data_IF_523270114637
#
_entry.id   IF_523270114637
#
_cell.length_a   1.000
_cell.length_b   1.000
_cell.length_c   1.000
_cell.angle_alpha   90.00
_cell.angle_beta   90.00
_cell.angle_gamma   90.00
#
_symmetry.space_group_name_H-M   'P 1'
#
loop_
_entity.id
_entity.type
_entity.pdbx_description
1 polymer ?
#
# COMPACT_ATOMS: atom_id res chain seq x y z
N UNK A 1 1.93 36.45 -5.80
CA UNK A 1 2.67 36.32 -5.08
C UNK A 1 3.09 35.39 -4.93
N UNK A 2 4.76 35.54 -4.45
CA UNK A 2 5.46 34.10 -4.37
C UNK A 2 4.78 33.45 -3.26
N UNK A 3 4.48 32.16 -3.14
CA UNK A 3 4.06 31.26 -2.02
C UNK A 3 5.37 30.80 -1.32
N UNK A 4 5.69 32.00 0.26
CA UNK A 4 6.94 31.78 0.80
C UNK A 4 6.98 29.86 0.70
N UNK A 5 8.36 29.57 0.62
CA UNK A 5 8.67 28.08 0.52
C UNK A 5 7.86 27.49 2.16
N UNK A 6 8.27 27.69 2.81
CA UNK A 6 7.60 26.82 4.51
C UNK A 6 6.32 26.64 4.00
N UNK A 7 5.67 27.65 3.07
CA UNK A 7 3.57 27.69 2.95
C UNK A 7 3.79 25.57 2.23
N UNK A 8 3.87 25.88 1.02
CA UNK A 8 4.43 25.14 0.20
C UNK A 8 4.88 23.57 0.80
N UNK A 9 5.80 23.50 1.36
CA UNK A 9 6.09 22.63 2.37
C UNK A 9 4.94 21.53 3.37
N UNK A 10 4.39 22.70 4.00
CA UNK A 10 3.49 22.17 4.71
C UNK A 10 2.20 21.96 3.85
N UNK A 11 1.82 22.48 3.43
CA UNK A 11 0.94 21.73 2.41
C UNK A 11 1.09 20.64 1.51
N UNK A 12 2.34 20.52 0.89
CA UNK A 12 2.90 19.16 0.42
C UNK A 12 2.91 18.25 1.77
N UNK A 13 3.13 18.57 2.63
CA UNK A 13 3.05 17.15 3.84
C UNK A 13 1.73 16.72 4.00
N UNK A 14 0.80 17.53 4.55
CA UNK A 14 -0.63 17.39 4.67
C UNK A 14 -0.98 16.99 3.70
N UNK A 15 -0.97 17.23 1.91
CA UNK A 15 -1.75 16.39 1.17
C UNK A 15 -0.94 15.37 0.82
N UNK A 16 0.06 14.78 0.90
CA UNK A 16 0.48 13.76 0.72
C UNK A 16 0.09 12.99 1.84
N UNK A 17 0.26 13.54 3.28
CA UNK A 17 -0.53 12.58 4.46
C UNK A 17 -2.03 11.98 4.09
N UNK A 18 -3.32 13.20 3.72
CA UNK A 18 -4.13 13.12 3.51
C UNK A 18 -4.33 11.79 2.54
N UNK A 19 -3.53 12.27 1.03
CA UNK A 19 -3.71 11.34 0.19
C UNK A 19 -3.28 9.50 0.39
N UNK A 20 -2.21 9.51 1.31
CA UNK A 20 -1.76 8.34 2.03
C UNK A 20 -2.78 7.74 2.79
N UNK A 21 -3.46 8.70 3.83
CA UNK A 21 -4.86 7.76 4.23
C UNK A 21 -6.12 7.15 3.12
N UNK A 22 -6.11 7.99 2.53
CA UNK A 22 -7.15 8.11 1.67
C UNK A 22 -6.99 6.62 1.09
N UNK A 23 -5.69 6.77 -0.06
CA UNK A 23 -5.60 5.53 -0.76
C UNK A 23 -5.34 4.32 0.11
N UNK A 24 -4.46 4.48 1.22
CA UNK A 24 -4.74 3.24 2.51
C UNK A 24 -5.78 2.79 3.05
N UNK A 25 -7.19 3.45 3.28
CA UNK A 25 -8.41 2.76 3.71
C UNK A 25 -8.91 2.01 2.14
N UNK A 26 -8.85 2.83 1.24
CA UNK A 26 -9.84 2.56 0.34
C UNK A 26 -8.84 1.16 -0.23
N UNK A 27 -7.20 0.58 -0.35
CA UNK A 27 -6.86 -0.73 -0.51
C UNK A 27 -6.91 -1.41 0.47
N UNK A 28 -6.98 -1.45 2.03
CA UNK A 28 -7.89 -2.08 2.68
C UNK A 28 -9.01 -2.09 2.64
N UNK A 29 -10.50 -1.82 2.50
CA UNK A 29 -11.56 -1.75 1.60
C UNK A 29 -11.54 -3.00 0.47
N UNK A 30 -10.69 -2.47 -0.34
CA UNK A 30 -11.07 -3.12 -2.15
C UNK A 30 -10.47 -4.40 -1.60
N UNK A 31 -9.44 -4.67 -0.80
CA UNK A 31 -8.48 -6.27 -0.48
C UNK A 31 -9.57 -7.02 0.46
N UNK A 32 -9.69 -6.54 1.43
CA UNK A 32 -10.94 -7.31 2.10
C UNK A 32 -12.11 -7.42 1.38
N UNK A 33 -12.91 -7.01 0.52
CA UNK A 33 -14.18 -7.20 -0.54
C UNK A 33 -13.18 -8.00 -1.34
N UNK A 34 -12.16 -7.93 -2.11
CA UNK A 34 -12.12 -9.37 -3.36
C UNK A 34 -11.67 -10.41 -2.28
N UNK A 35 -11.38 -10.00 -0.75
CA UNK A 35 -11.27 -11.71 0.00
C UNK A 35 -12.71 -12.16 0.44
N UNK A 36 -13.51 -11.19 0.18
CA UNK A 36 -15.22 -11.49 0.60
C UNK A 36 -15.47 -12.13 -0.59
N UNK A 37 -15.70 -11.55 -1.27
CA UNK A 37 -16.06 -12.19 -2.92
C UNK A 37 -15.59 -13.28 -3.16
N UNK A 38 -14.38 -13.72 -3.20
CA UNK A 38 -13.26 -14.89 -3.75
C UNK A 38 -14.01 -15.95 -2.21
N UNK A 39 -13.67 -15.60 -1.56
CA UNK A 39 -14.02 -16.65 -0.88
C UNK A 39 -15.58 -17.37 -0.14
N UNK A 40 -16.41 -16.62 -0.98
CA UNK A 40 -18.08 -16.53 -0.80
C UNK A 40 -18.67 -17.41 -2.58
N UNK A 41 -17.99 -16.94 -3.42
CA UNK A 41 -18.40 -17.37 -4.89
C UNK A 41 -17.30 -18.34 -5.18
N UNK A 42 -15.95 -18.43 -5.01
CA UNK A 42 -14.83 -19.16 -5.54
C UNK A 42 -13.92 -19.76 -4.20
N UNK A 43 -14.79 -20.36 -3.33
CA UNK A 43 -13.74 -20.86 -2.22
C UNK A 43 -12.68 -21.77 -2.49
N UNK A 44 -11.74 -21.90 -1.21
CA UNK A 44 -10.89 -23.14 -1.20
C UNK A 44 -11.28 -24.66 -1.42
N UNK A 45 -11.29 -24.52 -2.69
CA UNK A 45 -12.28 -26.29 -3.05
C UNK A 45 -11.86 -27.34 -4.36
N UNK A 46 -12.64 -28.11 -4.31
CA UNK A 46 -12.09 -28.83 -5.79
C UNK A 46 -12.96 -28.17 -7.03
N UNK A 47 -12.54 -27.95 -7.69
CA UNK A 47 -12.98 -27.44 -8.90
C UNK A 47 -12.98 -28.25 -10.23
N UNK A 48 -14.35 -28.37 -10.87
CA UNK A 48 -14.08 -29.34 -12.64
C UNK A 48 -13.07 -28.29 -14.13
N UNK A 49 -12.17 -29.09 -14.21
CA UNK A 49 -11.53 -28.39 -15.25
C UNK A 49 -12.14 -28.18 -16.14
N UNK A 50 -12.10 -27.50 -16.76
CA UNK A 50 -13.29 -27.20 -18.33
C UNK A 50 -12.80 -26.89 -19.41
N UNK A 51 -10.73 -26.70 -19.35
CA UNK A 51 -10.18 -26.52 -20.46
C UNK A 51 -10.18 -24.94 -20.95
N UNK A 52 -9.34 -25.02 -21.86
CA UNK A 52 -9.45 -23.66 -22.61
C UNK A 52 -10.96 -23.76 -23.37
N UNK A 53 -11.54 -22.93 -23.01
CA UNK A 53 -13.11 -22.53 -23.49
C UNK A 53 -12.90 -22.31 -25.13
N UNK A 54 -12.18 -21.82 -25.59
CA UNK A 54 -11.68 -21.30 -27.19
C UNK A 54 -11.07 -22.69 -28.45
N UNK A 55 -11.05 -24.00 -27.44
CA UNK A 55 -10.69 -25.36 -28.37
C UNK A 55 -11.72 -26.00 -27.97
N UNK A 56 -12.89 -25.88 -28.83
CA UNK A 56 -14.08 -27.38 -28.45
C UNK A 56 -13.73 -28.16 -29.41
N UNK A 57 -12.58 -28.97 -29.09
CA UNK A 57 -12.36 -30.24 -29.55
C UNK A 57 -13.14 -31.13 -29.36
N UNK A 58 -13.94 -31.29 -30.19
CA UNK A 58 -15.13 -32.42 -30.50
C UNK A 58 -14.28 -33.97 -30.46
N UNK A 59 -14.14 -34.64 -29.25
CA UNK A 59 -13.55 -35.65 -28.61
C UNK A 59 -12.91 -36.04 -27.49
N UNK A 60 -12.85 -34.86 -27.00
CA UNK A 60 -12.60 -35.39 -24.88
C UNK A 60 -13.55 -35.33 -23.96
N UNK A 61 -13.84 -35.67 -23.10
CA UNK A 61 -14.11 -35.83 -22.01
C UNK A 61 -13.04 -36.82 -20.54
N UNK A 62 -13.05 -37.04 -19.77
CA UNK A 62 -14.04 -35.84 -18.73
C UNK A 62 -13.02 -34.44 -18.04
N UNK A 63 -13.76 -33.73 -17.63
CA UNK A 63 -13.79 -32.86 -16.56
C UNK A 63 -12.79 -33.61 -15.78
N UNK A 64 -11.76 -32.97 -14.97
CA UNK A 64 -10.80 -33.61 -13.88
C UNK A 64 -11.17 -32.82 -12.61
N UNK A 65 -10.79 -33.40 -11.49
CA UNK A 65 -10.77 -31.89 -10.41
C UNK A 65 -9.58 -31.50 -10.37
N UNK A 66 -9.60 -30.13 -10.13
CA UNK A 66 -8.32 -29.65 -9.74
C UNK A 66 -8.31 -28.46 -8.46
N UNK A 67 -8.03 -29.22 -7.73
CA UNK A 67 -7.65 -28.11 -6.31
C UNK A 67 -7.42 -26.78 -6.29
N UNK A 68 -8.27 -25.93 -5.82
CA UNK A 68 -7.56 -24.41 -5.83
C UNK A 68 -7.66 -24.00 -4.45
N UNK A 69 -6.42 -23.56 -4.00
CA UNK A 69 -5.73 -23.20 -2.63
C UNK A 69 -5.80 -21.53 -3.12
N UNK A 70 -5.39 -20.89 -1.90
CA UNK A 70 -5.53 -19.62 -1.56
C UNK A 70 -3.79 -18.92 -1.44
N UNK A 71 -3.05 -18.43 -1.83
CA UNK A 71 -1.98 -17.90 -0.88
C UNK A 71 -2.73 -16.54 -0.49
N UNK A 72 -2.06 -15.86 1.05
CA UNK A 72 -2.69 -15.01 1.47
C UNK A 72 -1.32 -14.12 1.85
N UNK A 73 0.08 -14.49 1.30
CA UNK A 73 1.10 -13.75 1.86
C UNK A 73 1.31 -12.27 0.72
N UNK A 74 0.83 -12.02 -0.02
CA UNK A 74 0.23 -10.78 -1.16
C UNK A 74 -0.77 -9.97 -0.20
N UNK A 75 -1.70 -10.31 0.34
CA UNK A 75 -2.27 -9.94 0.96
C UNK A 75 -2.45 -9.19 2.21
N UNK A 76 -1.42 -10.08 3.04
CA UNK A 76 -0.77 -9.75 4.34
C UNK A 76 0.25 -8.58 4.01
N UNK A 77 1.08 -8.73 3.25
CA UNK A 77 2.41 -7.61 2.46
C UNK A 77 1.17 -6.35 2.21
N UNK A 78 -0.17 -6.24 1.75
CA UNK A 78 -0.53 -5.15 0.79
C UNK A 78 -1.47 -4.50 2.80
N UNK A 79 -1.74 -5.32 3.45
CA UNK A 79 -2.29 -4.89 4.88
C UNK A 79 -1.07 -3.98 5.52
N UNK A 80 -0.18 -4.86 5.42
CA UNK A 80 1.33 -4.32 6.50
C UNK A 80 1.49 -2.64 5.91
N UNK A 81 1.89 -2.84 4.33
CA UNK A 81 1.82 -1.62 3.70
C UNK A 81 1.35 -0.30 4.05
N UNK A 82 -0.33 -0.71 4.09
CA UNK A 82 -1.48 -0.08 3.86
C UNK A 82 -1.61 0.58 5.65
N UNK A 83 -1.01 -0.53 6.63
CA UNK A 83 -0.95 -0.03 8.02
C UNK A 83 0.03 1.29 8.03
N UNK A 84 1.44 1.11 7.57
CA UNK A 84 2.44 2.01 7.59
C UNK A 84 1.91 3.17 7.20
N UNK A 85 1.26 3.13 6.21
CA UNK A 85 1.09 4.37 5.49
C UNK A 85 0.14 5.21 5.60
N UNK A 86 -0.94 4.58 7.03
CA UNK A 86 -1.87 5.78 7.83
C UNK A 86 -1.25 6.06 8.78
N UNK A 87 -0.40 5.39 9.52
CA UNK A 87 0.41 5.98 10.69
C UNK A 87 1.35 7.05 10.35
N UNK A 88 2.02 6.49 9.16
CA UNK A 88 2.50 7.91 8.20
C UNK A 88 1.51 8.92 8.45
N UNK A 89 0.51 8.97 7.14
CA UNK A 89 -0.46 9.86 7.31
C UNK A 89 -0.79 10.44 8.36
N UNK A 90 -1.50 9.57 9.78
CA UNK A 90 -2.02 10.27 10.72
C UNK A 90 -0.82 11.11 11.36
N UNK A 91 0.60 11.08 11.43
CA UNK A 91 1.60 11.81 12.00
C UNK A 91 1.53 13.04 11.74
N UNK A 92 1.74 13.07 9.96
CA UNK A 92 1.85 14.19 8.87
C UNK A 92 0.85 14.92 9.41
N UNK A 93 -0.80 14.65 9.25
CA UNK A 93 -1.85 15.28 9.65
C UNK A 93 -1.44 16.26 11.08
N UNK A 94 -0.68 15.04 12.16
CA UNK A 94 -0.79 15.99 13.64
C UNK A 94 0.05 16.61 13.85
N UNK A 95 1.16 16.61 13.31
CA UNK A 95 2.56 17.60 13.22
C UNK A 95 2.31 19.08 12.41
N UNK A 96 1.08 19.17 11.32
CA UNK A 96 0.94 20.75 10.10
C UNK A 96 -0.31 20.90 10.80
N UNK A 97 -1.71 19.80 10.87
CA UNK A 97 -2.96 19.92 10.88
C UNK A 97 -3.37 20.38 12.41
N UNK A 98 -2.81 19.81 13.47
CA UNK A 98 -3.46 20.28 14.77
C UNK A 98 -2.45 20.46 15.44
N UNK A 99 -1.08 20.98 14.93
CA UNK A 99 -0.15 21.70 15.84
C UNK A 99 -0.70 23.65 15.90
N UNK A 100 -1.83 23.74 15.25
CA UNK A 100 -2.53 25.33 15.82
C UNK A 100 -3.09 25.27 16.90
N UNK A 101 -4.39 24.13 16.86
CA UNK A 101 -4.82 23.91 18.26
C UNK A 101 -4.28 23.50 19.18
N UNK A 102 -3.09 22.59 19.56
CA UNK A 102 -2.85 22.31 20.84
C UNK A 102 -1.57 23.10 20.93
N UNK A 103 -1.71 24.23 20.28
CA UNK A 103 -0.43 25.23 21.35
C UNK A 103 -1.30 26.19 21.61
N UNK A 104 -2.91 26.24 22.22
CA UNK A 104 -3.01 26.92 22.72
C UNK A 104 -3.42 26.79 24.32
N UNK A 105 -2.91 25.50 24.59
CA UNK A 105 -3.47 24.82 25.98
C UNK A 105 -3.34 23.86 26.91
N UNK A 106 -1.47 23.27 26.43
CA UNK A 106 -0.99 22.39 26.72
C UNK A 106 0.42 22.75 27.25
N UNK A 107 0.75 22.52 28.38
CA UNK A 107 2.09 22.87 29.22
C UNK A 107 3.30 21.95 28.70
N UNK A 108 3.27 20.86 28.11
CA UNK A 108 3.89 19.88 27.54
C UNK A 108 4.13 19.22 26.63
N UNK A 109 3.95 20.03 25.21
CA UNK A 109 4.09 19.52 23.95
C UNK A 109 5.00 18.91 23.58
N UNK A 110 5.52 17.96 23.53
CA UNK A 110 6.49 16.83 22.64
C UNK A 110 7.59 18.16 21.95
N UNK A 111 8.42 18.08 22.02
CA UNK A 111 9.61 18.88 21.26
C UNK A 111 9.09 18.39 19.40
N UNK A 112 9.42 19.81 19.04
CA UNK A 112 8.91 19.69 17.48
C UNK A 112 9.90 18.80 16.48
N UNK A 113 11.33 18.64 17.46
CA UNK A 113 12.11 17.93 16.50
C UNK A 113 11.88 16.23 16.68
N UNK A 114 11.03 15.72 17.95
CA UNK A 114 10.84 14.26 18.08
C UNK A 114 9.47 13.93 17.25
N UNK A 115 8.91 14.85 17.47
CA UNK A 115 7.50 15.04 16.43
C UNK A 115 7.94 15.02 15.04
N UNK A 116 9.09 15.54 14.37
CA UNK A 116 9.30 15.43 13.00
C UNK A 116 9.98 14.20 12.94
N UNK A 117 11.03 14.15 13.74
CA UNK A 117 11.76 12.45 13.46
C UNK A 117 10.77 11.11 13.65
N UNK A 118 10.20 11.56 14.31
CA UNK A 118 9.14 10.26 14.50
C UNK A 118 8.33 10.00 13.27
N UNK A 119 7.24 10.86 12.66
CA UNK A 119 7.05 11.04 11.39
C UNK A 119 7.54 10.70 10.66
N UNK A 120 9.03 11.71 10.28
CA UNK A 120 9.60 10.64 9.14
C UNK A 120 10.39 9.28 9.29
N UNK A 121 10.48 8.90 10.32
CA UNK A 121 10.68 7.20 10.25
C UNK A 121 9.44 6.38 9.86
N UNK A 122 8.29 7.12 10.69
CA UNK A 122 7.32 6.42 10.13
C UNK A 122 7.09 6.31 8.44
N UNK A 123 6.92 7.99 8.32
CA UNK A 123 7.24 7.89 6.49
C UNK A 123 8.24 7.60 5.83
N UNK A 124 9.76 7.05 6.30
CA UNK A 124 10.58 6.14 5.46
C UNK A 124 9.99 4.27 5.66
N UNK A 125 9.45 3.94 6.73
CA UNK A 125 8.62 2.96 7.10
C UNK A 125 7.93 2.69 5.97
N UNK A 126 6.72 3.44 5.73
CA UNK A 126 5.75 3.29 5.22
C UNK A 126 6.63 3.03 3.20
N UNK A 127 7.51 4.20 3.24
CA UNK A 127 8.20 4.12 2.13
C UNK A 127 9.25 2.54 1.25
N UNK A 128 9.59 2.11 2.54
CA UNK A 128 10.15 0.86 2.13
C UNK A 128 9.59 -0.20 2.46
N UNK A 129 8.51 -0.52 3.03
CA UNK A 129 7.51 -1.48 3.00
C UNK A 129 6.16 -1.61 1.68
N UNK A 130 5.70 -0.05 1.39
CA UNK A 130 5.38 -0.01 0.18
C UNK A 130 6.04 -0.81 -1.30
N UNK A 131 7.51 -0.01 -1.10
CA UNK A 131 8.64 -0.44 -1.98
C UNK A 131 8.98 -1.82 -1.89
N UNK A 132 8.65 -2.50 -1.02
CA UNK A 132 9.54 -3.95 -0.72
C UNK A 132 8.04 -4.75 -0.99
N UNK A 133 6.98 -4.36 -1.04
CA UNK A 133 5.69 -5.14 -1.27
C UNK A 133 5.60 -5.00 -2.55
N UNK A 134 5.47 -4.23 -2.90
CA UNK A 134 5.28 -4.06 -4.60
C UNK A 134 6.10 -4.68 -5.53
N UNK A 135 7.81 -4.51 -4.93
CA UNK A 135 9.04 -5.82 -5.59
C UNK A 135 8.32 -7.28 -5.73
N UNK A 136 8.44 -7.50 -4.01
CA UNK A 136 7.74 -8.84 -3.51
C UNK A 136 6.36 -9.58 -4.64
N UNK A 137 5.37 -8.50 -4.43
CA UNK A 137 4.19 -9.19 -5.09
C UNK A 137 4.40 -9.12 -6.88
N UNK A 138 5.05 -8.68 -7.13
CA UNK A 138 5.51 -8.77 -8.71
C UNK A 138 5.90 -9.65 -9.21
N UNK A 139 7.39 -10.19 -8.47
CA UNK A 139 8.10 -11.24 -8.64
C UNK A 139 7.18 -12.67 -8.31
N UNK A 140 6.75 -12.43 -6.90
CA UNK A 140 5.97 -13.74 -6.12
C UNK A 140 4.59 -14.19 -7.85
N UNK A 141 4.09 -13.06 -8.15
CA UNK A 141 2.98 -13.51 -9.08
C UNK A 141 3.66 -14.55 -10.47
N UNK A 142 5.00 -13.73 -10.76
CA UNK A 142 5.71 -14.43 -11.80
C UNK A 142 6.09 -15.85 -11.39
N UNK A 143 6.84 -16.12 -10.25
CA UNK A 143 6.64 -17.06 -9.40
C UNK A 143 5.42 -18.06 -9.04
N UNK A 144 4.49 -17.74 -9.22
CA UNK A 144 3.12 -18.33 -8.72
C UNK A 144 2.66 -18.95 -9.98
N UNK A 145 2.76 -17.99 -11.24
CA UNK A 145 2.64 -18.45 -12.68
C UNK A 145 3.30 -19.23 -12.86
N UNK A 146 4.33 -19.35 -12.68
CA UNK A 146 5.81 -20.36 -13.36
C UNK A 146 5.50 -21.73 -12.73
N UNK A 147 4.80 -21.61 -11.36
CA UNK A 147 5.20 -23.05 -10.70
C UNK A 147 4.02 -23.81 -10.69
N UNK A 148 2.89 -22.70 -9.56
CA UNK A 148 1.85 -23.25 -8.92
C UNK A 148 0.74 -22.91 -9.59
N UNK A 149 0.51 -21.95 -10.11
CA UNK A 149 -0.99 -20.96 -10.64
C UNK A 149 -0.57 -20.93 -12.09
N UNK A 150 -0.26 -21.99 -12.96
CA UNK A 150 -0.47 -22.28 -14.37
C UNK A 150 -0.96 -23.10 -14.63
N UNK A 151 -1.64 -22.62 -15.80
CA UNK A 151 -3.45 -23.11 -16.32
C UNK A 151 -2.73 -23.89 -16.93
N UNK A 152 -1.80 -24.08 -17.54
CA UNK A 152 -1.42 -25.04 -18.55
C UNK A 152 -1.16 -26.73 -17.45
N UNK A 153 -0.56 -26.51 -16.36
CA UNK A 153 -0.82 -27.52 -15.44
C UNK A 153 -2.21 -28.68 -15.18
N UNK A 154 -2.95 -27.08 -15.35
CA UNK A 154 -4.42 -28.07 -15.71
C UNK A 154 -4.79 -29.06 -16.31
N UNK A 155 -4.05 -29.20 -17.46
CA UNK A 155 -4.14 -30.43 -18.50
C UNK A 155 -4.29 -31.91 -17.60
N UNK A 156 -3.52 -32.02 -16.59
CA UNK A 156 -3.49 -33.06 -15.61
C UNK A 156 -4.53 -32.89 -14.54
N UNK A 157 -4.98 -34.49 -14.63
CA UNK A 157 -5.62 -34.89 -13.43
C UNK A 157 -5.07 -34.69 -12.03
N UNK A 158 -6.12 -34.03 -10.69
CA UNK A 158 -5.66 -33.76 -9.48
C UNK A 158 -4.54 -32.83 -9.25
N UNK A 159 -4.25 -32.14 -10.13
CA UNK A 159 -3.61 -30.97 -10.04
C UNK A 159 -3.62 -29.61 -8.90
N UNK A 160 -3.06 -29.49 -8.46
CA UNK A 160 -2.93 -28.43 -7.14
C UNK A 160 -2.82 -27.39 -7.12
N UNK A 161 -3.64 -26.09 -7.87
CA UNK A 161 -3.35 -25.30 -7.65
C UNK A 161 -3.20 -24.36 -6.75
N UNK A 162 -1.91 -23.68 -5.85
CA UNK A 162 -1.67 -22.57 -5.31
C UNK A 162 -1.59 -21.29 -5.78
N UNK A 163 -2.70 -20.03 -5.81
CA UNK A 163 -2.53 -19.11 -6.49
C UNK A 163 -2.59 -17.72 -5.51
N UNK A 164 -2.22 -16.72 -5.40
CA UNK A 164 -2.70 -15.52 -5.18
C UNK A 164 -4.08 -15.22 -5.78
N UNK A 165 -5.21 -14.52 -4.87
CA UNK A 165 -6.59 -13.98 -5.27
C UNK A 165 -6.82 -13.35 -6.78
N UNK A 166 -5.38 -12.56 -7.05
CA UNK A 166 -5.89 -11.97 -8.08
C UNK A 166 -5.29 -13.23 -9.65
N UNK A 167 -4.06 -13.80 -9.48
CA UNK A 167 -4.08 -14.65 -10.21
C UNK A 167 -5.17 -15.56 -10.55
N UNK A 168 -5.68 -16.20 -9.64
CA UNK A 168 -7.03 -17.21 -9.18
C UNK A 168 -8.06 -16.45 -10.43
N UNK A 169 -8.25 -15.18 -9.84
CA UNK A 169 -9.62 -14.53 -10.84
C UNK A 169 -9.12 -14.39 -11.86
N UNK A 170 -8.19 -13.55 -12.26
CA UNK A 170 -7.94 -13.16 -13.88
C UNK A 170 -7.16 -14.51 -14.77
N UNK A 171 -5.96 -15.24 -14.33
CA UNK A 171 -6.03 -16.30 -14.76
C UNK A 171 -6.27 -17.46 -14.87
N UNK A 172 -6.58 -18.19 -13.73
CA UNK A 172 -7.09 -19.32 -13.29
C UNK A 172 -8.83 -19.52 -13.40
N UNK A 173 -9.83 -18.95 -12.84
CA UNK A 173 -11.13 -19.15 -12.58
C UNK A 173 -11.52 -19.53 -14.27
N UNK A 174 -11.16 -18.48 -15.14
CA UNK A 174 -11.95 -18.72 -16.45
C UNK A 174 -12.01 -20.05 -17.15
N UNK A 175 -11.21 -21.11 -16.58
CA UNK A 175 -10.79 -22.61 -16.82
C UNK A 175 -12.16 -23.24 -15.94
N UNK A 176 -12.18 -23.32 -15.03
CA UNK A 176 -12.70 -23.89 -13.71
C UNK A 176 -14.10 -23.53 -13.11
N UNK A 177 -14.53 -22.30 -13.92
CA UNK A 177 -15.93 -21.56 -13.74
C UNK A 177 -16.61 -21.29 -14.73
N UNK A 178 -17.57 -21.61 -15.06
CA UNK A 178 -18.80 -20.80 -16.54
C UNK A 178 -19.63 -20.08 -15.82
N UNK A 179 -19.89 -20.31 -14.68
CA UNK A 179 -21.22 -19.02 -13.47
C UNK A 179 -20.50 -18.01 -12.61
N UNK A 180 -21.33 -16.92 -13.06
CA UNK A 180 -20.55 -16.07 -12.39
C UNK A 180 -19.44 -15.41 -12.96
N UNK A 181 -19.11 -15.35 -14.02
CA UNK A 181 -18.33 -14.99 -15.31
C UNK A 181 -18.12 -13.35 -14.17
N UNK A 182 -19.26 -12.39 -13.71
CA UNK A 182 -19.18 -11.10 -13.58
C UNK A 182 -18.58 -10.74 -12.42
N UNK A 183 -18.29 -12.04 -11.47
CA UNK A 183 -18.35 -11.63 -10.31
C UNK A 183 -16.63 -12.11 -10.24
N UNK A 184 -16.26 -13.03 -11.36
CA UNK A 184 -14.42 -13.36 -11.63
C UNK A 184 -14.02 -11.99 -11.90
N UNK A 185 -14.48 -11.55 -12.92
CA UNK A 185 -14.21 -10.13 -13.84
C UNK A 185 -14.28 -8.49 -12.63
N UNK A 186 -14.94 -8.68 -11.76
CA UNK A 186 -15.12 -7.74 -10.64
C UNK A 186 -13.91 -8.05 -9.90
N UNK A 187 -13.95 -9.39 -8.91
CA UNK A 187 -12.77 -9.61 -8.51
C UNK A 187 -11.46 -9.25 -9.04
N UNK A 188 -11.02 -9.82 -10.36
CA UNK A 188 -9.84 -9.70 -10.81
C UNK A 188 -9.86 -8.01 -11.32
N UNK A 189 -10.67 -7.19 -11.06
CA UNK A 189 -10.27 -5.99 -11.83
C UNK A 189 -9.98 -4.72 -10.55
N UNK A 190 -11.02 -5.66 -9.47
CA UNK A 190 -10.39 -4.97 -8.05
C UNK A 190 -8.99 -5.28 -7.50
N UNK A 191 -8.67 -6.43 -7.70
CA UNK A 191 -7.62 -6.76 -7.27
C UNK A 191 -6.18 -6.64 -7.52
N UNK A 192 -6.21 -6.29 -9.48
CA UNK A 192 -5.32 -5.35 -10.14
C UNK A 192 -5.15 -3.84 -9.56
N UNK A 193 -6.93 -3.33 -9.00
CA UNK A 193 -6.46 -1.72 -8.99
C UNK A 193 -6.10 -1.19 -7.48
N UNK A 194 -5.93 -2.71 -6.21
CA UNK A 194 -5.46 -2.56 -5.35
C UNK A 194 -3.67 -2.52 -5.74
N UNK A 195 -3.12 -3.13 -6.58
CA UNK A 195 -2.14 -3.70 -6.59
C UNK A 195 -1.50 -2.36 -7.52
N UNK A 196 -2.46 -1.66 -8.29
CA UNK A 196 -2.42 -0.58 -8.71
C UNK A 196 -2.09 0.72 -7.68
N UNK A 197 -2.43 0.57 -6.57
CA UNK A 197 -2.25 1.81 -5.50
C UNK A 197 -1.11 1.32 -4.60
N UNK A 198 -0.37 0.93 -5.01
CA UNK A 198 0.79 0.50 -4.33
C UNK A 198 2.27 1.78 -4.97
N UNK A 199 1.93 2.10 -6.21
CA UNK A 199 2.64 2.63 -7.04
C UNK A 199 2.31 4.15 -6.17
N UNK A 200 1.04 4.80 -6.05
CA UNK A 200 1.03 6.37 -5.83
C UNK A 200 1.56 6.46 -4.16
N UNK A 201 1.01 5.04 -3.45
CA UNK A 201 1.97 4.63 -2.07
C UNK A 201 2.71 5.18 -2.05
N UNK A 202 4.03 4.59 -3.08
CA UNK A 202 5.39 4.60 -3.31
C UNK A 202 5.97 6.92 -3.37
N UNK A 203 5.30 6.66 -4.52
CA UNK A 203 5.37 8.47 -4.90
C UNK A 203 4.81 9.39 -3.46
N UNK A 204 3.74 9.49 -3.02
CA UNK A 204 3.38 10.35 -1.52
C UNK A 204 4.27 9.89 -0.58
N UNK A 205 4.10 8.53 -0.11
CA UNK A 205 5.56 8.42 0.86
C UNK A 205 6.54 8.95 0.41
N UNK A 206 7.25 8.94 -0.45
CA UNK A 206 8.83 9.87 -0.85
C UNK A 206 8.20 11.18 -0.79
N UNK A 207 7.17 12.21 -1.60
CA UNK A 207 6.96 13.21 -1.47
C UNK A 207 7.01 13.80 0.28
N UNK A 208 6.47 12.56 1.03
CA UNK A 208 6.00 12.82 2.55
C UNK A 208 7.45 13.00 2.94
N UNK A 209 8.59 12.16 2.62
CA UNK A 209 9.92 11.91 3.67
C UNK A 209 10.66 12.65 3.21
N UNK A 210 10.73 13.66 1.92
CA UNK A 210 11.71 14.48 1.57
C UNK A 210 11.08 15.59 1.87
N UNK A 211 9.91 15.93 2.44
CA UNK A 211 9.55 17.37 2.48
C UNK A 211 9.62 17.19 3.94
N UNK A 212 9.43 15.86 5.01
CA UNK A 212 9.93 16.20 6.12
C UNK A 212 11.42 16.08 6.50
N UNK A 213 12.30 15.83 5.41
CA UNK A 213 13.63 15.79 5.66
C UNK A 213 14.31 17.94 4.94
N UNK A 214 13.58 18.04 4.36
CA UNK A 214 13.60 19.16 4.02
C UNK A 214 13.55 20.03 5.43
N UNK A 215 12.27 20.03 5.98
CA UNK A 215 11.70 20.32 7.27
C UNK A 215 12.95 20.28 8.56
N UNK A 216 13.38 19.19 8.39
CA UNK A 216 14.01 19.18 9.86
C UNK A 216 15.74 19.52 9.58
N UNK A 217 16.15 19.98 8.03
CA UNK A 217 17.30 20.39 7.92
C UNK A 217 17.48 22.19 7.99
N UNK A 218 15.66 22.51 7.85
CA UNK A 218 15.61 24.10 7.92
C UNK A 218 15.59 23.90 9.60
N UNK A 219 14.98 23.36 10.09
CA UNK A 219 15.14 23.57 11.94
C UNK A 219 16.14 23.26 12.53
N UNK A 220 17.29 22.45 12.06
CA UNK A 220 18.51 22.53 12.51
C UNK A 220 19.58 23.93 12.08
N UNK A 221 19.22 24.30 10.72
CA UNK A 221 19.53 25.56 10.23
C UNK A 221 19.26 26.66 11.66
N UNK A 222 18.13 27.04 11.50
CA UNK A 222 17.17 28.04 12.57
C UNK A 222 18.22 27.38 13.78
N UNK A 223 17.75 26.53 14.54
CA UNK A 223 18.03 26.30 15.77
C UNK A 223 20.09 25.94 16.30
N UNK A 224 20.83 26.14 15.18
CA UNK A 224 22.38 26.38 14.88
C UNK A 224 22.42 27.71 15.28
N UNK A 225 21.52 28.91 15.57
CA UNK A 225 22.28 30.12 16.18
C UNK A 225 22.49 29.35 17.57
N UNK A 226 23.37 29.06 18.01
CA UNK A 226 23.78 28.84 19.29
C UNK A 226 22.70 29.90 20.34
N UNK A 227 22.39 29.34 21.62
CA UNK A 227 21.97 29.79 23.01
C UNK A 227 23.00 31.50 23.31
N UNK A 228 24.68 30.58 23.19
CA UNK A 228 25.52 31.38 23.50
C UNK A 228 25.69 33.02 22.24
N UNK A 229 25.14 32.56 20.73
CA UNK A 229 25.36 33.57 20.13
C UNK A 229 23.88 34.21 20.17
N UNK A 230 23.02 34.20 20.74
CA UNK A 230 21.70 34.75 21.15
C UNK A 230 21.98 35.93 22.12
N UNK A 231 22.77 35.16 23.52
CA UNK A 231 23.15 35.86 24.66
C UNK A 231 23.98 36.83 24.18
N UNK A 232 24.79 36.93 23.44
CA UNK A 232 26.00 37.30 22.79
C UNK A 232 25.74 38.66 21.88
N UNK A 233 24.12 38.35 21.61
CA UNK A 233 23.71 39.92 20.90
C UNK A 233 22.95 40.28 21.65
N UNK A 234 22.26 40.10 22.94
CA UNK A 234 22.07 40.77 23.78
C UNK A 234 22.36 41.86 24.82
N UNK A 235 23.39 41.15 25.17
CA UNK A 235 24.67 41.93 25.26
C UNK A 235 25.49 43.05 24.62
N UNK A 236 25.44 42.79 23.66
CA UNK A 236 26.03 43.72 22.93
C UNK A 236 25.28 44.99 22.43
N UNK A 237 24.01 44.86 22.71
CA UNK A 237 22.62 45.85 22.25
C UNK A 237 22.34 46.85 23.53
N UNK A 238 23.19 46.37 24.90
CA UNK A 238 23.14 46.72 26.07
C UNK A 238 24.26 48.16 26.38
N UNK A 239 25.22 47.57 25.99
CA UNK A 239 26.16 48.53 25.80
C UNK A 239 25.94 49.67 24.20
#
# INVERSE_FOLDING_TARGET
MPLSFPLILKYTVLLSSIVLIALSITSFYLTGHVMKMLATSFPTDEYIWYGDSREVVIGLPPYHMVKLTYDWTTENLEFVASGFAIVAGILGVGVFGLGKWWREEDTQSPSPLWTTLTTTFFALGALLTSLASAIWISVHRIQLQRTTCNHKAGEHSWTQFTCSRETAACDLLPYIVRREEDVRVAACDEARTVRGLLVPYVVFALALTVALALVGVRQKRAGGVSAEERVERLTRDEE
#
